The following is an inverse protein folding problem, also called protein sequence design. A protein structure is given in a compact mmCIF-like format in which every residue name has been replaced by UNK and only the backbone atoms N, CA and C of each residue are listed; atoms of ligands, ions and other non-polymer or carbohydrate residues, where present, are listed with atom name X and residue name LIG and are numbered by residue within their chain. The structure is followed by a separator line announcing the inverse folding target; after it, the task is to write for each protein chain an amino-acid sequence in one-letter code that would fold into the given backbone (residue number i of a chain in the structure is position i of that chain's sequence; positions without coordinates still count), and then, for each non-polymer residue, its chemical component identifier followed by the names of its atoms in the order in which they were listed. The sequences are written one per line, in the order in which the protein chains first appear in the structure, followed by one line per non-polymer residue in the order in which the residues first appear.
data_IF_314635742186
#
_entry.id   IF_314635742186
#
_cell.length_a   1.000
_cell.length_b   1.000
_cell.length_c   1.000
_cell.angle_alpha   90.00
_cell.angle_beta   90.00
_cell.angle_gamma   90.00
#
_symmetry.space_group_name_H-M   'P 1'
#
loop_
_entity.id
_entity.type
_entity.pdbx_description
1 polymer ?
#
# COMPACT_ATOMS: atom_id res chain seq x y z
N UNK A 1 16.00 8.92 13.69
CA UNK A 1 16.39 8.97 12.38
C UNK A 1 15.93 7.82 11.22
N UNK A 2 15.14 6.93 11.95
CA UNK A 2 14.29 5.77 11.67
C UNK A 2 13.56 5.62 12.35
N UNK A 3 12.52 5.12 11.82
CA UNK A 3 11.15 4.30 12.66
C UNK A 3 9.51 4.92 12.19
N UNK A 4 9.05 5.42 10.91
CA UNK A 4 8.19 5.60 10.26
C UNK A 4 7.38 4.67 9.95
N UNK A 5 7.80 3.38 9.84
CA UNK A 5 7.38 2.21 9.29
C UNK A 5 7.75 0.87 9.88
N UNK A 6 7.24 0.12 10.62
CA UNK A 6 7.84 -1.11 11.27
C UNK A 6 7.71 -1.98 9.87
N UNK A 7 6.99 -2.30 9.02
CA UNK A 7 7.34 -3.19 7.90
C UNK A 7 7.66 -2.59 6.37
N UNK A 8 8.90 -2.89 6.24
CA UNK A 8 8.75 -2.59 4.46
C UNK A 8 9.20 -3.71 3.24
N UNK A 9 8.81 -3.22 2.17
CA UNK A 9 8.80 -4.65 1.23
C UNK A 9 10.19 -5.23 0.82
N UNK A 10 10.92 -6.71 0.89
CA UNK A 10 11.90 -6.83 0.19
C UNK A 10 11.88 -6.99 -1.00
N UNK A 11 13.10 -7.21 -2.08
CA UNK A 11 12.93 -7.30 -3.49
C UNK A 11 11.83 -8.41 -4.10
N UNK A 12 11.71 -9.06 -2.95
CA UNK A 12 11.11 -10.64 -3.34
C UNK A 12 9.12 -10.04 -2.92
N UNK A 13 9.03 -9.32 -2.27
CA UNK A 13 7.71 -8.54 -2.59
C UNK A 13 7.71 -7.80 -3.33
N UNK A 14 8.17 -7.43 -4.15
CA UNK A 14 8.14 -6.28 -5.10
C UNK A 14 7.96 -6.97 -6.26
N UNK A 15 8.54 -7.73 -6.57
CA UNK A 15 8.53 -8.58 -7.62
C UNK A 15 6.99 -9.38 -7.13
N UNK A 16 6.47 -10.15 -6.63
CA UNK A 16 5.46 -10.57 -6.48
C UNK A 16 4.20 -9.89 -6.82
N UNK A 17 4.17 -8.13 -5.97
CA UNK A 17 3.85 -7.14 -6.20
C UNK A 17 3.18 -6.98 -7.56
N UNK A 18 4.63 -6.61 -8.44
CA UNK A 18 4.62 -6.50 -10.28
C UNK A 18 3.68 -7.71 -10.65
N UNK A 19 3.65 -9.24 -10.47
CA UNK A 19 3.18 -10.39 -10.95
C UNK A 19 2.21 -10.36 -10.68
N UNK A 20 1.50 -9.82 -9.66
CA UNK A 20 -0.05 -9.84 -8.88
C UNK A 20 -0.79 -8.43 -9.86
N UNK A 21 0.25 -7.54 -10.11
CA UNK A 21 -0.57 -6.17 -10.83
C UNK A 21 -0.61 -7.16 -12.51
N UNK A 22 0.04 -7.58 -13.15
CA UNK A 22 -0.26 -7.91 -14.24
C UNK A 22 -1.04 -8.96 -14.21
N UNK A 23 -1.13 -10.07 -13.33
CA UNK A 23 -2.85 -10.78 -13.49
C UNK A 23 -3.70 -10.71 -13.19
N UNK A 24 -3.71 -9.12 -12.16
CA UNK A 24 -5.21 -8.59 -11.61
C UNK A 24 -5.66 -7.56 -12.45
N UNK A 25 -4.77 -6.90 -13.28
CA UNK A 25 -4.88 -5.76 -14.26
C UNK A 25 -5.55 -4.63 -13.22
N UNK A 26 -5.17 -4.48 -11.50
CA UNK A 26 -5.15 -3.23 -11.05
C UNK A 26 -3.79 -3.50 -10.33
N UNK A 27 -3.42 -1.95 -10.39
CA UNK A 27 -1.96 -1.99 -9.19
C UNK A 27 -2.31 -1.53 -7.45
N UNK A 28 -3.58 -1.21 -7.39
CA UNK A 28 -3.80 -0.57 -6.39
C UNK A 28 -4.46 -1.79 -5.61
N UNK A 29 -5.21 -2.47 -5.96
CA UNK A 29 -5.81 -3.73 -6.10
C UNK A 29 -4.74 -4.72 -5.37
N UNK A 30 -3.45 -5.23 -6.41
CA UNK A 30 -2.51 -5.84 -6.40
C UNK A 30 -1.38 -5.46 -5.00
N UNK A 31 -1.27 -3.87 -4.48
CA UNK A 31 -0.25 -3.48 -3.70
C UNK A 31 -1.47 -3.73 -2.22
N UNK A 32 -2.64 -3.63 -2.52
CA UNK A 32 -3.45 -4.16 -1.13
C UNK A 32 -2.77 -5.62 -0.59
N UNK A 33 -3.23 -6.41 -1.33
CA UNK A 33 -3.08 -7.56 -1.12
C UNK A 33 -1.72 -8.09 -1.00
N UNK A 34 -1.00 -7.82 -1.63
CA UNK A 34 0.87 -8.23 -1.71
C UNK A 34 1.20 -7.77 -0.84
N UNK A 35 1.43 -5.78 0.25
CA UNK A 35 1.66 -5.53 0.88
C UNK A 35 0.71 -4.88 1.96
N UNK A 36 0.28 -3.96 1.80
CA UNK A 36 -0.67 -2.96 2.76
C UNK A 36 -1.27 -3.72 3.72
N UNK A 37 -2.37 -5.26 3.03
CA UNK A 37 -3.03 -5.77 4.13
C UNK A 37 -2.15 -6.11 5.51
N UNK A 38 -0.70 -6.73 4.88
CA UNK A 38 -0.22 -7.20 6.07
C UNK A 38 0.57 -6.64 7.03
N UNK A 39 0.45 -4.76 6.78
CA UNK A 39 0.92 -3.88 7.64
C UNK A 39 0.22 -3.81 9.11
N UNK A 40 0.51 -3.47 10.01
CA UNK A 40 0.03 -2.98 11.24
C UNK A 40 -1.46 -2.00 10.57
N UNK A 41 -2.61 -1.76 11.26
CA UNK A 41 -3.57 -1.33 10.99
C UNK A 41 -3.22 0.51 11.00
N UNK A 42 -2.62 0.85 12.03
CA UNK A 42 -1.92 1.98 12.48
C UNK A 42 -0.73 2.62 11.30
N UNK A 43 -0.46 2.06 10.89
CA UNK A 43 0.72 2.51 9.75
C UNK A 43 -0.05 2.24 8.49
N UNK A 44 -1.15 1.77 8.23
CA UNK A 44 -2.02 1.52 6.71
C UNK A 44 -1.96 3.14 5.96
N UNK A 45 -2.65 4.30 7.08
CA UNK A 45 -3.04 5.30 6.36
C UNK A 45 -1.83 5.75 5.51
N UNK A 46 -0.35 5.78 6.77
CA UNK A 46 0.83 6.31 5.69
C UNK A 46 1.11 5.57 4.97
N UNK A 47 1.20 4.44 4.56
CA UNK A 47 1.43 3.30 3.51
C UNK A 47 1.08 4.00 2.41
N UNK A 48 -0.95 4.21 2.35
CA UNK A 48 -1.53 4.69 1.42
C UNK A 48 -1.04 5.70 1.24
N UNK A 49 -0.66 6.91 1.84
CA UNK A 49 -0.18 8.09 1.33
C UNK A 49 1.04 8.58 0.31
N UNK A 50 1.99 6.78 1.20
CA UNK A 50 2.99 6.76 0.16
C UNK A 50 2.68 6.41 -1.15
N UNK A 51 1.91 5.31 -1.16
CA UNK A 51 1.18 5.20 -2.36
C UNK A 51 1.12 6.00 -3.53
N UNK A 52 -0.10 6.96 -2.74
CA UNK A 52 -0.68 8.18 -3.21
C UNK A 52 0.48 9.04 -3.98
N UNK A 53 1.30 9.41 -3.06
CA UNK A 53 2.57 10.13 -3.40
C UNK A 53 3.58 10.20 -4.81
N UNK A 54 3.41 8.04 -4.96
CA UNK A 54 3.96 7.30 -5.92
C UNK A 54 3.20 7.54 -7.04
N UNK A 55 2.10 7.37 -7.08
CA UNK A 55 1.22 7.03 -8.07
C UNK A 55 -0.01 7.86 -8.59
N UNK A 56 0.20 8.88 -7.63
CA UNK A 56 -1.04 9.99 -7.71
C UNK A 56 -2.51 9.14 -7.72
N UNK A 57 -2.86 8.10 -7.00
CA UNK A 57 -3.97 7.56 -7.02
C UNK A 57 -4.68 6.92 -5.15
N UNK A 58 -5.40 7.06 -5.06
CA UNK A 58 -5.88 7.43 -3.34
C UNK A 58 -6.67 5.70 -3.21
N UNK A 59 -5.91 5.19 -2.28
CA UNK A 59 -6.23 3.83 -2.03
C UNK A 59 -7.85 4.17 -0.58
N UNK A 60 -8.35 2.98 -0.74
CA UNK A 60 -9.49 3.24 -0.04
C UNK A 60 -8.77 3.21 1.40
N UNK A 61 -7.96 2.62 1.92
CA UNK A 61 -7.15 2.99 3.22
C UNK A 61 -6.99 4.23 3.41
N UNK A 62 -6.49 5.48 2.70
CA UNK A 62 -6.57 6.60 2.64
C UNK A 62 -7.66 7.43 3.83
N UNK A 63 -6.58 8.16 4.83
CA UNK A 63 -7.41 9.23 5.67
C UNK A 63 -8.41 9.78 5.40
N UNK A 64 -7.97 10.29 4.24
CA UNK A 64 -9.63 10.95 3.33
C UNK A 64 -10.16 10.32 3.22
N UNK A 65 -11.02 8.79 3.27
CA UNK A 65 -11.96 7.96 3.27
C UNK A 65 -12.77 7.98 4.07
N UNK A 66 -11.54 8.06 5.44
CA UNK A 66 -12.08 7.13 7.06
C UNK A 66 -12.77 8.76 7.32
N UNK A 67 -12.79 10.07 6.79
CA UNK A 67 -13.00 11.13 7.30
C UNK A 67 -14.91 11.20 6.66
N UNK A 68 -14.86 11.03 5.70
CA UNK A 68 -16.14 11.01 5.03
C UNK A 68 -17.25 9.45 4.93
N UNK A 69 -16.84 8.98 6.10
CA UNK A 69 -17.59 7.29 6.34
C UNK A 69 -18.27 8.02 7.49
#
# INVERSE_FOLDING_TARGET
INGDLSTVMSPRTVMTWAENAAILGDIGFAFRVTFLNKCDDLEKPLVAEFYQRCFGEELPESTANVALS
#
